data_IF_245993508714
#
_entry.id   IF_245993508714
#
_cell.length_a   1.000
_cell.length_b   1.000
_cell.length_c   1.000
_cell.angle_alpha   90.00
_cell.angle_beta   90.00
_cell.angle_gamma   90.00
#
_symmetry.space_group_name_H-M   'P 1'
#
loop_
_entity.id
_entity.type
_entity.pdbx_description
1 polymer ?
#
# COMPACT_ATOMS: atom_id res chain seq x y z
N UNK A 1 -17.73 -6.96 13.60
CA UNK A 1 -17.76 -6.26 14.62
C UNK A 1 -17.08 -7.50 15.41
N UNK A 2 -15.63 -7.15 16.05
CA UNK A 2 -15.01 -5.93 16.26
C UNK A 2 -13.92 -5.99 15.99
N UNK A 3 -13.40 -4.43 15.68
CA UNK A 3 -12.46 -4.06 16.46
C UNK A 3 -12.50 -2.84 17.00
N UNK A 4 -12.67 -1.79 17.95
CA UNK A 4 -12.25 -0.90 18.56
C UNK A 4 -10.96 -0.59 18.69
N UNK A 5 -9.70 0.19 17.77
CA UNK A 5 -8.56 0.03 18.16
C UNK A 5 -7.96 0.52 16.82
N UNK A 6 -7.20 -0.84 16.16
CA UNK A 6 -6.59 -0.69 14.66
C UNK A 6 -6.67 -2.42 14.53
N UNK A 7 -6.49 -1.91 12.66
CA UNK A 7 -6.60 -3.39 11.98
C UNK A 7 -5.08 -4.37 12.93
N UNK A 8 -5.53 -5.84 12.59
CA UNK A 8 -4.23 -6.40 13.14
C UNK A 8 -3.76 -6.97 12.04
N UNK A 9 -2.59 -7.39 12.69
CA UNK A 9 -1.74 -7.90 11.07
C UNK A 9 -1.90 -8.39 10.33
N UNK A 10 -3.29 -9.39 10.96
CA UNK A 10 -4.14 -10.65 9.96
C UNK A 10 -4.71 -9.50 9.07
N UNK A 11 -5.27 -9.08 9.10
CA UNK A 11 -6.14 -7.84 8.36
C UNK A 11 -5.27 -6.46 7.78
N UNK A 12 -3.78 -6.48 7.88
CA UNK A 12 -3.19 -5.87 7.38
C UNK A 12 -2.30 -7.00 6.27
N UNK A 13 -1.80 -7.87 6.15
CA UNK A 13 -1.56 -9.19 5.21
C UNK A 13 -2.62 -9.52 4.79
N UNK A 14 -4.01 -10.00 4.65
CA UNK A 14 -5.42 -9.84 4.17
C UNK A 14 -5.41 -8.84 2.84
N UNK A 15 -4.84 -8.18 3.36
CA UNK A 15 -4.97 -6.49 1.62
C UNK A 15 -4.00 -7.27 0.80
N UNK A 16 -2.55 -7.14 1.13
CA UNK A 16 -1.99 -7.32 0.22
C UNK A 16 -2.34 -9.11 -0.60
N UNK A 17 -2.75 -10.22 0.22
CA UNK A 17 -2.99 -11.13 -0.18
C UNK A 17 -3.96 -10.68 -1.54
N UNK A 18 -5.35 -9.73 -1.05
CA UNK A 18 -6.38 -9.57 -1.70
C UNK A 18 -5.33 -8.36 -2.78
N UNK A 19 -4.46 -7.82 -2.82
CA UNK A 19 -4.05 -7.03 -4.19
C UNK A 19 -2.78 -7.87 -4.94
N UNK A 20 -2.25 -8.70 -4.10
CA UNK A 20 -1.45 -10.24 -5.35
C UNK A 20 -2.82 -10.59 -5.97
N UNK A 21 -3.61 -11.12 -5.22
CA UNK A 21 -5.19 -11.47 -6.36
C UNK A 21 -5.60 -11.25 -7.03
N UNK A 22 -5.24 -9.20 -7.47
CA UNK A 22 -6.11 -8.42 -8.38
C UNK A 22 -7.63 -8.48 -7.56
N UNK A 23 -7.98 -8.60 -6.47
CA UNK A 23 -9.08 -8.46 -6.06
C UNK A 23 -9.58 -7.17 -5.23
N UNK A 24 -8.25 -6.78 -5.28
CA UNK A 24 -8.37 -5.27 -4.19
C UNK A 24 -7.50 -4.29 -5.26
N UNK A 25 -8.00 -3.15 -5.67
CA UNK A 25 -7.24 -2.55 -6.29
C UNK A 25 -6.09 -1.20 -5.44
N UNK A 26 -5.04 -0.79 -5.70
CA UNK A 26 -4.06 0.18 -4.85
C UNK A 26 -4.50 1.13 -4.61
N UNK A 27 -5.53 1.58 -5.43
CA UNK A 27 -6.07 3.21 -4.54
C UNK A 27 -6.95 2.82 -3.72
N UNK A 28 -7.96 1.56 -3.49
CA UNK A 28 -8.58 1.33 -2.26
C UNK A 28 -7.64 0.80 -1.44
N UNK A 29 -6.58 0.31 -1.73
CA UNK A 29 -5.39 -0.53 -0.39
C UNK A 29 -4.54 1.11 0.10
N UNK A 30 -4.17 1.87 -0.91
CA UNK A 30 -3.95 2.94 -0.11
C UNK A 30 -4.86 3.84 0.53
N UNK A 31 -5.57 4.42 0.02
CA UNK A 31 -6.81 4.89 0.88
C UNK A 31 -7.35 4.18 2.13
N UNK A 32 -7.07 2.76 2.10
CA UNK A 32 -7.76 1.88 3.35
C UNK A 32 -6.35 2.41 4.63
N UNK A 33 -5.10 2.07 4.18
CA UNK A 33 -3.65 2.71 4.85
C UNK A 33 -4.07 4.12 5.39
N UNK A 34 -4.31 4.66 4.31
CA UNK A 34 -4.15 6.41 5.12
C UNK A 34 -5.24 6.41 5.54
N UNK A 35 -5.87 5.72 5.71
CA UNK A 35 -7.25 6.04 6.97
C UNK A 35 -6.56 6.20 8.11
N UNK A 36 -6.00 4.78 8.53
CA UNK A 36 -5.15 4.74 9.51
C UNK A 36 -3.61 5.15 9.68
N UNK A 37 -3.23 5.71 8.79
CA UNK A 37 -1.85 6.26 9.58
C UNK A 37 -2.05 7.85 9.60
N UNK A 38 -3.11 8.38 8.86
CA UNK A 38 -3.74 9.70 9.51
C UNK A 38 -4.28 9.96 10.61
N UNK A 39 -4.56 8.05 11.31
CA UNK A 39 -5.31 8.19 12.90
C UNK A 39 -4.39 8.24 13.83
N UNK A 40 -4.72 9.79 14.85
CA UNK A 40 -3.46 9.74 15.86
C UNK A 40 -3.69 8.73 17.20
N UNK A 41 -3.18 8.43 17.57
CA UNK A 41 -2.72 7.86 19.14
C UNK A 41 -3.24 6.35 19.06
N UNK A 42 -3.31 6.10 17.58
CA UNK A 42 -2.61 4.21 17.80
C UNK A 42 -1.16 4.44 18.40
N UNK A 43 -0.76 3.36 19.35
CA UNK A 43 0.53 2.59 19.07
C UNK A 43 0.72 1.54 18.38
N UNK A 44 1.49 1.17 17.43
CA UNK A 44 1.75 0.08 16.02
C UNK A 44 2.76 -0.10 16.62
N UNK A 45 3.08 -1.84 16.57
CA UNK A 45 4.29 -2.21 16.66
C UNK A 45 4.95 -2.58 15.38
N UNK A 46 6.18 -3.02 15.59
CA UNK A 46 7.33 -2.20 14.22
C UNK A 46 6.90 -2.71 12.67
N UNK A 47 6.43 -3.99 13.16
CA UNK A 47 5.74 -4.85 12.19
C UNK A 47 4.28 -4.60 11.25
N UNK A 48 3.88 -4.18 12.14
CA UNK A 48 2.18 -3.88 11.89
C UNK A 48 2.42 -2.55 11.45
N UNK A 49 3.28 -1.58 11.69
CA UNK A 49 3.38 -0.22 11.25
C UNK A 49 4.22 -0.37 9.58
N UNK A 50 5.60 -1.03 9.66
CA UNK A 50 6.12 -1.13 8.16
C UNK A 50 5.50 -1.51 6.99
N UNK A 51 4.32 -2.76 7.49
CA UNK A 51 3.09 -3.59 6.49
C UNK A 51 2.35 -2.34 6.11
N UNK A 52 1.85 -1.25 7.08
CA UNK A 52 0.69 -0.20 6.67
C UNK A 52 1.38 0.81 5.84
N UNK A 53 2.43 1.18 5.95
CA UNK A 53 3.43 2.03 5.73
C UNK A 53 3.53 1.85 4.09
N UNK A 54 3.81 0.45 3.95
CA UNK A 54 3.91 0.07 2.31
C UNK A 54 3.01 0.34 1.77
N UNK A 55 2.21 0.00 2.11
CA UNK A 55 0.10 0.34 1.53
C UNK A 55 -0.06 1.85 1.56
N UNK A 56 0.51 2.41 2.02
CA UNK A 56 0.41 3.80 1.87
C UNK A 56 0.71 4.10 0.46
N UNK A 57 0.65 5.30 -0.23
CA UNK A 57 1.30 5.38 -1.84
C UNK A 57 1.20 4.62 -2.26
N UNK A 58 0.69 2.92 -2.28
CA UNK A 58 0.71 1.87 -3.76
C UNK A 58 0.84 2.09 -4.92
N UNK A 59 -0.41 3.29 -5.28
CA UNK A 59 -1.05 3.66 -5.69
C UNK A 59 -0.54 4.97 -6.94
N UNK A 60 0.50 5.30 -6.53
CA UNK A 60 1.14 6.20 -6.70
C UNK A 60 1.91 6.50 -8.06
N UNK A 61 1.94 6.98 -9.15
CA UNK A 61 2.01 6.69 -10.51
C UNK A 61 3.61 6.47 -10.48
N UNK A 62 4.66 5.84 -11.53
CA UNK A 62 5.89 5.73 -11.87
C UNK A 62 6.60 7.27 -12.22
N UNK A 63 5.51 8.06 -13.01
CA UNK A 63 5.67 9.16 -13.62
C UNK A 63 5.02 10.48 -12.90
N UNK A 64 6.32 11.21 -12.51
CA UNK A 64 5.64 12.25 -11.41
C UNK A 64 5.05 13.37 -12.75
N UNK A 65 3.72 13.38 -12.30
CA UNK A 65 3.30 15.01 -12.29
C UNK A 65 2.05 15.56 -11.32
N UNK A 66 2.70 15.90 -10.46
CA UNK A 66 2.28 16.75 -9.47
C UNK A 66 2.24 18.29 -10.15
N UNK A 67 1.14 18.84 -11.15
CA UNK A 67 0.93 20.25 -11.15
C UNK A 67 1.19 20.58 -12.57
N UNK A 68 0.57 20.59 -13.50
CA UNK A 68 0.59 21.58 -14.87
C UNK A 68 1.53 21.98 -15.44
N UNK A 69 1.67 21.45 -16.53
CA UNK A 69 2.00 22.17 -17.89
C UNK A 69 1.30 21.08 -19.32
N UNK A 70 0.45 22.06 -19.51
CA UNK A 70 -0.22 21.92 -20.75
C UNK A 70 0.48 21.96 -21.95
N UNK A 71 1.83 21.59 -22.42
CA UNK A 71 2.77 21.06 -23.04
C UNK A 71 3.91 20.33 -22.76
N UNK A 72 3.26 19.10 -23.43
CA UNK A 72 4.55 17.94 -24.04
C UNK A 72 3.18 16.97 -24.03
N UNK A 73 3.37 17.18 -25.71
CA UNK A 73 2.96 15.91 -26.86
C UNK A 73 4.09 15.10 -26.28
N UNK A 74 4.51 14.25 -26.12
CA UNK A 74 5.56 13.37 -26.17
C UNK A 74 5.48 12.50 -25.02
N UNK A 75 4.99 11.55 -25.00
CA UNK A 75 5.29 10.15 -24.15
C UNK A 75 5.11 9.75 -22.42
N UNK A 76 3.30 10.03 -22.45
CA UNK A 76 3.15 9.94 -21.22
C UNK A 76 2.59 8.34 -20.72
N UNK A 77 3.18 7.77 -21.91
CA UNK A 77 2.51 6.18 -22.33
C UNK A 77 3.78 5.08 -21.42
N UNK A 78 4.23 5.52 -20.19
CA UNK A 78 4.59 4.88 -19.32
C UNK A 78 3.90 4.64 -17.92
N UNK A 79 2.83 4.30 -18.17
CA UNK A 79 1.38 4.40 -17.33
C UNK A 79 1.33 3.00 -16.26
N UNK A 80 2.63 2.96 -15.51
CA UNK A 80 2.83 2.00 -14.45
C UNK A 80 2.29 2.79 -12.73
N UNK A 81 2.30 1.92 -12.10
CA UNK A 81 2.67 2.02 -10.30
C UNK A 81 4.26 2.20 -10.22
N UNK A 82 4.37 3.07 -9.20
CA UNK A 82 6.02 3.06 -8.57
C UNK A 82 6.46 1.67 -8.33
N UNK A 83 5.71 1.20 -7.44
CA UNK A 83 5.74 -0.38 -7.22
C UNK A 83 4.93 -1.04 -7.95
N UNK A 84 6.11 -1.58 -8.61
CA UNK A 84 5.61 -3.06 -9.82
C UNK A 84 4.83 -4.28 -8.45
N UNK A 85 3.75 -4.93 -9.47
CA UNK A 85 3.40 -6.57 -8.46
C UNK A 85 4.10 -7.12 -8.29
N UNK A 86 5.20 -7.46 -8.93
CA UNK A 86 6.61 -8.61 -8.23
C UNK A 86 7.42 -8.04 -6.71
N UNK A 87 7.09 -6.15 -6.79
CA UNK A 87 7.59 -5.87 -5.55
C UNK A 87 6.47 -5.65 -4.29
N UNK A 88 5.18 -5.98 -4.67
CA UNK A 88 4.03 -6.12 -4.12
C UNK A 88 4.06 -7.60 -3.40
N UNK A 89 4.38 -8.17 -4.21
CA UNK A 89 4.61 -10.01 -4.35
C UNK A 89 5.76 -10.36 -3.09
N UNK A 90 7.03 -9.78 -3.35
CA UNK A 90 8.08 -9.70 -2.39
C UNK A 90 7.45 -8.87 -0.91
N UNK A 91 7.22 -8.05 -0.55
CA UNK A 91 6.43 -7.48 0.26
C UNK A 91 5.98 -8.73 1.06
N UNK A 92 4.89 -9.14 0.99
CA UNK A 92 3.81 -9.95 1.37
C UNK A 92 4.76 -10.74 1.53
N UNK A 93 5.53 -11.52 1.10
CA UNK A 93 6.83 -12.93 1.46
C UNK A 93 7.41 -12.42 2.38
N UNK A 94 7.92 -11.11 2.66
CA UNK A 94 8.40 -10.61 3.33
C UNK A 94 8.20 -10.35 4.91
N UNK A 95 6.75 -9.79 4.98
CA UNK A 95 5.76 -9.80 5.70
C UNK A 95 6.09 -10.98 6.45
N UNK A 96 5.11 -12.48 5.98
CA UNK A 96 5.11 -13.74 6.28
C UNK A 96 6.55 -14.13 7.14
N UNK A 97 7.80 -13.99 6.17
CA UNK A 97 9.22 -14.17 6.73
C UNK A 97 8.87 -13.21 8.48
N UNK A 98 8.80 -11.82 8.48
CA UNK A 98 9.18 -11.19 9.77
C UNK A 98 7.71 -12.01 11.07
N UNK A 99 7.14 -12.12 10.54
CA UNK A 99 6.08 -12.91 11.47
C UNK A 99 6.10 -13.99 12.08
N UNK A 100 7.24 -15.05 11.05
CA UNK A 100 7.27 -16.47 11.50
C UNK A 100 9.18 -16.47 12.79
N UNK A 101 9.37 -15.04 12.94
CA UNK A 101 10.33 -15.19 13.69
C UNK A 101 9.95 -14.52 15.07
#
# INVERSE_FOLDING_TARGET
>A
MSATGRPTLDEIEERFVELVASRLSRDEADRWAASWVARDGIDWDDLSWWALDLLHGIDLPAGGTTGGDLHSEGDLHSGGYLHSDAQVRAWLTELRRRRAR
#
